data_IF_292040084217
#
_entry.id   IF_292040084217
#
_cell.length_a   1.000
_cell.length_b   1.000
_cell.length_c   1.000
_cell.angle_alpha   90.00
_cell.angle_beta   90.00
_cell.angle_gamma   90.00
#
_symmetry.space_group_name_H-M   'P 1'
#
loop_
_entity.id
_entity.type
_entity.pdbx_description
1 polymer ?
#
# COMPACT_ATOMS: atom_id res chain seq x y z
N UNK A 1 8.34 23.18 14.42
CA UNK A 1 9.47 22.52 13.44
C UNK A 1 8.83 21.57 12.62
N UNK A 2 7.52 21.58 12.03
CA UNK A 2 7.42 20.70 11.08
C UNK A 2 7.54 21.10 9.54
N UNK A 3 8.20 22.25 9.17
CA UNK A 3 8.66 22.53 7.91
C UNK A 3 9.38 22.08 7.48
N UNK A 4 10.53 22.06 8.22
CA UNK A 4 11.82 21.28 7.60
C UNK A 4 12.07 19.68 7.62
N UNK A 5 10.85 19.02 7.83
CA UNK A 5 11.26 17.52 7.45
C UNK A 5 10.18 17.25 6.36
N UNK A 6 9.29 17.91 6.03
CA UNK A 6 8.24 18.51 4.70
C UNK A 6 9.75 18.83 3.64
N UNK A 7 10.26 19.73 3.84
CA UNK A 7 11.39 20.18 2.45
C UNK A 7 12.41 18.95 2.64
N UNK A 8 13.10 18.44 3.31
CA UNK A 8 13.70 17.21 3.34
C UNK A 8 13.18 16.07 2.16
N UNK A 9 12.49 15.53 2.68
CA UNK A 9 11.10 14.53 1.96
C UNK A 9 10.82 14.80 0.39
N UNK A 10 10.54 16.18 0.10
CA UNK A 10 10.57 16.41 -1.09
C UNK A 10 12.08 16.96 -1.76
N UNK A 11 12.93 17.01 -1.17
CA UNK A 11 14.19 17.10 -1.89
C UNK A 11 14.91 15.63 -2.08
N UNK A 12 14.81 14.85 -1.32
CA UNK A 12 15.03 13.07 -2.09
C UNK A 12 14.54 12.72 -2.40
N UNK A 13 12.81 13.00 -2.71
CA UNK A 13 11.87 12.69 -3.96
C UNK A 13 12.14 13.32 -5.35
N UNK A 14 13.05 14.43 -5.44
CA UNK A 14 12.92 14.92 -6.54
C UNK A 14 14.38 14.81 -6.76
N UNK A 15 15.45 14.03 -6.34
CA UNK A 15 16.68 13.98 -6.48
C UNK A 15 16.55 12.36 -7.05
N UNK A 16 15.56 11.39 -6.61
CA UNK A 16 15.37 10.19 -7.23
C UNK A 16 14.61 10.46 -8.67
N UNK A 17 14.01 11.59 -8.66
CA UNK A 17 13.05 11.89 -10.12
C UNK A 17 14.28 12.22 -11.13
N UNK A 18 14.94 13.08 -10.30
CA UNK A 18 15.68 12.98 -11.32
C UNK A 18 17.09 12.30 -11.77
N UNK A 19 17.49 11.73 -10.66
CA UNK A 19 18.51 10.65 -11.08
C UNK A 19 17.94 9.30 -11.99
N UNK A 20 16.42 9.72 -11.61
CA UNK A 20 15.64 8.40 -12.53
C UNK A 20 15.91 6.98 -12.05
N UNK A 21 15.84 7.42 -10.32
CA UNK A 21 15.49 5.71 -10.08
C UNK A 21 14.62 4.78 -9.96
N UNK A 22 14.50 3.54 -10.35
CA UNK A 22 13.95 2.59 -10.27
C UNK A 22 12.89 2.26 -8.66
N UNK A 23 11.64 1.82 -9.15
CA UNK A 23 10.95 1.40 -7.68
C UNK A 23 12.14 0.60 -6.48
N UNK A 24 12.76 -0.19 -7.02
CA UNK A 24 13.39 -1.00 -6.89
C UNK A 24 14.53 -0.36 -6.00
N UNK A 25 15.21 0.49 -6.81
CA UNK A 25 16.11 1.44 -6.00
C UNK A 25 16.12 2.44 -5.06
N UNK A 26 15.14 2.84 -4.77
CA UNK A 26 14.14 3.11 -3.85
C UNK A 26 13.54 2.23 -2.68
N UNK A 27 13.51 1.24 -3.05
CA UNK A 27 12.69 0.51 -2.05
C UNK A 27 14.66 -0.10 -1.54
N UNK A 28 15.32 -0.42 -2.12
CA UNK A 28 16.68 -0.75 -1.63
C UNK A 28 17.29 0.31 -0.89
N UNK A 29 17.29 1.42 -1.22
CA UNK A 29 17.72 2.68 0.09
C UNK A 29 16.87 3.10 1.25
N UNK A 30 15.81 3.24 0.72
CA UNK A 30 14.27 3.44 1.77
C UNK A 30 13.92 2.33 2.48
N UNK A 31 13.32 1.43 2.13
CA UNK A 31 12.88 -0.09 2.64
C UNK A 31 13.24 -1.09 3.40
N UNK A 32 14.38 -1.36 2.83
CA UNK A 32 14.73 -3.02 2.71
C UNK A 32 15.61 -2.99 4.57
N UNK A 33 16.35 -2.20 4.75
CA UNK A 33 16.98 -2.20 6.06
C UNK A 33 15.73 -1.55 6.97
N UNK A 34 14.47 -0.90 6.84
CA UNK A 34 13.85 -0.52 7.79
C UNK A 34 12.61 -0.91 8.17
N UNK A 35 12.67 -1.92 7.44
CA UNK A 35 11.12 -3.11 7.39
C UNK A 35 10.77 -3.44 8.68
N UNK A 36 11.92 -3.95 9.97
CA UNK A 36 11.37 -4.33 11.06
C UNK A 36 11.70 -3.07 12.58
N UNK A 37 11.95 -1.96 11.99
CA UNK A 37 12.10 -0.80 12.97
C UNK A 37 11.60 0.51 12.44
N UNK A 38 12.14 1.09 11.37
CA UNK A 38 11.66 2.81 11.08
C UNK A 38 11.00 2.07 9.87
N UNK A 39 10.35 1.38 9.81
CA UNK A 39 9.56 1.16 8.32
C UNK A 39 8.39 2.33 7.90
N UNK A 40 7.70 3.37 9.22
CA UNK A 40 7.01 4.68 9.27
C UNK A 40 7.38 5.52 9.31
N UNK A 41 9.12 5.67 9.02
CA UNK A 41 9.21 6.90 9.27
C UNK A 41 9.14 8.10 8.30
N UNK A 42 9.60 8.91 7.77
CA UNK A 42 9.74 9.81 6.79
C UNK A 42 10.25 9.12 6.07
N UNK A 43 11.44 9.06 5.54
CA UNK A 43 12.84 7.94 5.00
C UNK A 43 12.57 6.61 4.81
N UNK A 44 11.40 5.74 5.18
CA UNK A 44 11.01 5.07 5.23
C UNK A 44 10.05 4.60 3.89
N UNK A 45 9.01 3.60 4.45
CA UNK A 45 7.79 2.98 3.72
C UNK A 45 6.90 4.19 3.10
N UNK A 46 6.80 5.61 3.46
CA UNK A 46 6.00 6.59 3.44
C UNK A 46 6.63 6.85 1.92
N UNK A 47 8.55 7.39 2.02
CA UNK A 47 9.04 7.86 1.34
C UNK A 47 9.02 6.84 -0.48
N UNK A 48 8.88 5.77 -0.15
CA UNK A 48 8.92 4.95 -1.00
C UNK A 48 7.31 5.22 -1.89
N UNK A 49 6.22 4.78 -1.01
CA UNK A 49 5.02 5.37 -1.58
C UNK A 49 4.62 6.53 -2.02
N UNK A 50 5.19 7.57 -1.88
CA UNK A 50 5.33 8.85 -2.63
C UNK A 50 6.17 8.63 -3.56
N UNK A 51 7.56 8.47 -3.93
CA UNK A 51 7.89 8.58 -5.02
C UNK A 51 7.04 7.51 -6.14
N UNK A 52 6.53 6.51 -5.45
CA UNK A 52 6.11 5.47 -6.11
C UNK A 52 4.71 6.47 -7.01
N UNK A 53 3.91 7.35 -5.93
CA UNK A 53 2.88 8.09 -6.60
C UNK A 53 2.87 8.87 -7.61
N UNK A 54 4.39 9.94 -7.41
CA UNK A 54 4.49 10.81 -8.33
C UNK A 54 5.29 10.31 -9.46
N UNK A 55 5.57 8.95 -9.93
CA UNK A 55 5.84 8.47 -11.20
C UNK A 55 4.82 7.56 -11.59
N UNK A 56 3.93 7.29 -11.11
CA UNK A 56 2.80 5.84 -11.52
C UNK A 56 2.57 6.27 -13.14
N UNK A 57 2.36 7.45 -13.42
CA UNK A 57 1.95 7.35 -14.70
C UNK A 57 2.91 7.18 -15.57
N UNK A 58 4.39 7.06 -15.28
CA UNK A 58 5.16 6.43 -16.08
C UNK A 58 5.41 4.98 -16.07
N UNK A 59 4.80 4.18 -15.30
CA UNK A 59 4.92 2.99 -14.61
C UNK A 59 3.49 2.19 -15.08
N UNK A 60 2.43 2.72 -15.09
CA UNK A 60 1.27 1.93 -15.60
C UNK A 60 0.25 1.88 -14.15
N UNK A 61 -0.37 0.71 -13.65
CA UNK A 61 -1.25 0.83 -12.63
C UNK A 61 -1.25 0.91 -11.42
N UNK A 62 0.22 0.48 -11.25
CA UNK A 62 0.96 0.26 -9.80
C UNK A 62 0.86 1.55 -8.96
N UNK A 63 0.24 2.44 -8.45
CA UNK A 63 0.42 3.37 -8.35
C UNK A 63 1.25 3.75 -6.99
N UNK A 64 1.08 2.60 -5.97
CA UNK A 64 1.51 2.41 -4.59
C UNK A 64 2.84 1.70 -4.69
N UNK A 65 2.86 1.13 -5.53
CA UNK A 65 4.36 0.00 -5.95
C UNK A 65 4.49 -1.08 -4.95
N UNK A 66 2.86 -1.36 -4.97
CA UNK A 66 2.50 -2.72 -4.13
C UNK A 66 3.16 -4.01 -4.77
N UNK A 67 2.93 -3.62 -6.12
CA UNK A 67 3.68 -5.21 -6.37
C UNK A 67 5.09 -5.47 -6.44
N UNK A 68 5.60 -4.24 -6.20
CA UNK A 68 7.18 -4.62 -5.75
C UNK A 68 7.08 -5.20 -4.05
N UNK A 69 6.51 -4.31 -3.66
CA UNK A 69 6.31 -4.93 -2.12
C UNK A 69 5.62 -6.36 -1.98
N UNK A 70 4.90 -6.91 -2.44
CA UNK A 70 4.55 -8.34 -2.42
C UNK A 70 5.78 -9.33 -2.59
N UNK A 71 6.19 -8.87 -4.10
CA UNK A 71 6.81 -9.48 -4.77
C UNK A 71 8.34 -9.67 -3.74
N UNK A 72 8.55 -8.57 -2.80
CA UNK A 72 9.85 -8.20 -1.83
C UNK A 72 9.45 -9.60 -0.51
N UNK A 73 8.50 -9.42 0.13
CA UNK A 73 8.11 -9.69 1.26
C UNK A 73 6.74 -10.44 1.42
N UNK A 74 5.82 -10.72 0.54
CA UNK A 74 4.40 -11.60 0.20
C UNK A 74 3.70 -10.22 0.69
N UNK A 75 2.29 -10.63 0.35
CA UNK A 75 0.80 -10.13 0.65
C UNK A 75 0.67 -10.00 2.05
N UNK A 76 0.59 -11.44 2.65
CA UNK A 76 0.61 -11.46 4.00
C UNK A 76 1.45 -10.31 4.90
N UNK A 77 2.56 -10.44 4.64
CA UNK A 77 4.12 -10.00 5.63
C UNK A 77 3.45 -7.78 5.06
N UNK A 78 3.10 -7.82 4.24
CA UNK A 78 2.94 -6.58 3.42
C UNK A 78 1.68 -5.97 4.71
N UNK A 79 0.31 -7.11 4.33
CA UNK A 79 -1.07 -7.00 4.81
C UNK A 79 -0.69 -6.39 6.60
N UNK A 80 0.26 -6.91 7.46
CA UNK A 80 0.76 -7.13 8.63
C UNK A 80 1.20 -5.56 8.68
N UNK A 81 1.87 -5.27 8.17
CA UNK A 81 2.51 -3.63 8.29
C UNK A 81 1.47 -3.17 8.03
N UNK A 82 0.48 -3.18 7.40
CA UNK A 82 -0.50 -1.91 6.55
C UNK A 82 -1.62 -1.91 7.83
N UNK A 83 -1.99 -3.49 8.65
CA UNK A 83 -2.60 -3.54 10.16
C UNK A 83 -1.80 -2.40 11.18
N UNK A 84 -0.83 -2.86 11.35
CA UNK A 84 0.32 -2.30 12.46
C UNK A 84 0.05 -0.58 12.01
N UNK A 85 0.22 0.13 11.11
CA UNK A 85 0.29 1.31 10.54
C UNK A 85 -0.91 2.08 10.47
N UNK A 86 -2.34 1.11 10.23
CA UNK A 86 -3.70 1.64 10.81
C UNK A 86 -3.89 2.15 11.73
N UNK A 87 -3.31 1.18 13.32
CA UNK A 87 -3.39 1.04 14.10
C UNK A 87 -2.67 2.19 15.22
N UNK A 88 -1.45 3.03 14.31
CA UNK A 88 -0.56 3.05 15.34
C UNK A 88 -0.59 4.62 16.31
N UNK A 89 -1.69 5.55 15.61
CA UNK A 89 -2.32 6.57 15.80
C UNK A 89 -1.40 7.60 15.07
N UNK A 90 -0.43 7.32 14.07
CA UNK A 90 0.38 8.55 13.72
C UNK A 90 -0.03 8.52 12.46
N UNK A 91 -0.33 9.80 12.05
CA UNK A 91 -1.42 9.97 10.78
C UNK A 91 -0.27 10.01 9.51
N UNK A 92 0.95 9.83 9.99
CA UNK A 92 1.99 9.58 8.58
C UNK A 92 1.74 8.12 8.48
N UNK A 93 2.21 7.13 9.26
CA UNK A 93 1.76 5.58 9.33
C UNK A 93 0.58 5.41 9.12
N UNK A 94 -0.54 6.18 9.01
CA UNK A 94 -2.06 5.45 8.92
C UNK A 94 -2.44 6.21 7.15
N UNK A 95 -1.71 7.03 6.62
CA UNK A 95 -1.70 7.51 5.83
C UNK A 95 -1.21 7.03 4.65
N UNK A 96 0.03 6.36 5.18
CA UNK A 96 0.69 5.33 4.25
C UNK A 96 0.47 3.94 4.47
N UNK A 97 -0.28 3.11 5.10
CA UNK A 97 -0.91 2.36 5.17
C UNK A 97 -2.50 2.21 4.21
N UNK A 98 -3.18 3.24 4.63
CA UNK A 98 -4.34 3.87 3.14
C UNK A 98 -4.23 3.37 2.01
N UNK A 99 -2.62 3.94 1.80
CA UNK A 99 -1.93 3.52 0.41
C UNK A 99 -1.95 2.78 -0.29
N UNK A 100 -1.33 1.88 0.74
CA UNK A 100 -0.77 0.48 0.52
C UNK A 100 -2.39 -0.35 0.66
N UNK A 101 -2.87 -0.29 1.43
CA UNK A 101 -4.12 -1.21 1.59
C UNK A 101 -5.14 -0.53 0.02
N UNK A 102 -5.74 0.53 -0.55
CA UNK A 102 -5.78 0.95 -1.53
C UNK A 102 -4.89 0.10 -2.69
N UNK A 103 -3.75 0.02 -2.48
CA UNK A 103 -3.25 -0.79 -3.58
C UNK A 103 -3.31 -1.95 -4.00
N UNK A 104 -3.61 -2.60 -2.58
CA UNK A 104 -3.65 -4.00 -2.86
C UNK A 104 -4.94 -4.79 -2.74
N UNK A 105 -6.16 -3.55 -2.78
CA UNK A 105 -7.38 -3.86 -2.68
C UNK A 105 -7.81 -4.30 -4.66
N UNK A 106 -6.87 -2.58 -5.03
CA UNK A 106 -6.96 -2.96 -6.46
C UNK A 106 -6.57 -3.63 -7.42
N UNK A 107 -5.38 -4.56 -6.87
CA UNK A 107 -4.31 -5.40 -7.30
C UNK A 107 -5.58 -6.65 -7.02
N UNK A 108 -6.32 -6.78 -5.90
CA UNK A 108 -7.02 -8.09 -6.04
C UNK A 108 -8.19 -8.40 -6.64
N UNK A 109 -8.86 -6.91 -6.73
CA UNK A 109 -9.76 -6.55 -7.88
C UNK A 109 -9.44 -7.01 -9.32
N UNK A 110 -8.52 -7.01 -9.85
CA UNK A 110 -7.89 -6.80 -11.13
C UNK A 110 -7.55 -8.52 -11.52
N UNK A 111 -7.36 -9.27 -10.30
CA UNK A 111 -6.93 -10.71 -9.67
C UNK A 111 -8.38 -11.76 -9.81
N UNK A 112 -9.23 -11.02 -9.75
CA UNK A 112 -10.72 -11.45 -9.76
C UNK A 112 -10.98 -12.17 -8.17
N UNK A 113 -10.22 -11.40 -7.25
CA UNK A 113 -10.25 -12.44 -6.18
C UNK A 113 -11.74 -12.27 -5.41
N UNK A 114 -12.49 -13.34 -4.76
CA UNK A 114 -13.53 -13.50 -4.38
C UNK A 114 -13.32 -12.93 -2.82
N UNK A 115 -14.58 -12.14 -2.40
CA UNK A 115 -14.41 -11.66 -1.05
C UNK A 115 -14.32 -12.60 0.04
N UNK A 116 -14.14 -13.50 -0.23
CA UNK A 116 -13.64 -14.83 1.09
C UNK A 116 -12.24 -14.72 0.99
N UNK A 117 -11.82 -14.44 -0.05
CA UNK A 117 -10.33 -14.65 -0.05
C UNK A 117 -9.86 -13.30 0.50
N UNK A 118 -10.19 -11.97 -0.28
CA UNK A 118 -9.84 -10.68 0.23
C UNK A 118 -10.38 -10.25 1.33
N UNK A 119 -11.71 -11.14 2.53
CA UNK A 119 -11.63 -10.83 4.16
C UNK A 119 -10.66 -11.81 4.61
N UNK A 120 -9.70 -12.91 4.03
CA UNK A 120 -8.41 -13.34 4.50
C UNK A 120 -7.46 -12.94 4.84
N UNK A 121 -6.96 -11.94 3.34
CA UNK A 121 -6.09 -11.10 3.12
C UNK A 121 -6.09 -10.35 4.16
N UNK A 122 -7.16 -9.65 3.93
CA UNK A 122 -7.26 -8.06 5.11
C UNK A 122 -6.65 -8.60 6.69
N UNK A 123 -6.86 -9.73 7.07
CA UNK A 123 -6.58 -9.99 8.30
C UNK A 123 -5.36 -10.15 8.83
N UNK A 124 -4.23 -10.20 7.24
CA UNK A 124 -2.68 -10.49 7.63
C UNK A 124 -2.35 -10.86 8.59
N UNK A 125 -2.51 -12.34 8.68
CA UNK A 125 -2.30 -13.03 9.50
C UNK A 125 -2.97 -13.20 10.72
N UNK A 126 -4.02 -12.42 11.37
CA UNK A 126 -4.74 -11.98 12.53
C UNK A 126 -6.13 -13.21 11.87
N UNK A 127 -6.22 -13.76 13.57
CA UNK A 127 -7.55 -14.58 13.42
C UNK A 127 -8.41 -14.03 13.10
N UNK A 128 -9.04 -12.81 13.26
CA UNK A 128 -10.39 -11.97 13.13
C UNK A 128 -10.05 -10.89 12.14
N UNK A 129 -10.68 -10.25 10.96
CA UNK A 129 -10.68 -8.96 10.21
C UNK A 129 -10.76 -7.85 11.14
N UNK A 130 -9.63 -7.05 11.41
CA UNK A 130 -9.57 -5.66 12.10
C UNK A 130 -10.89 -4.91 11.78
N UNK A 131 -11.23 -4.05 12.64
CA UNK A 131 -12.60 -3.52 13.10
C UNK A 131 -12.54 -2.26 11.62
N UNK A 132 -11.52 -1.85 11.62
CA UNK A 132 -11.58 -0.39 10.46
C UNK A 132 -11.34 -1.35 9.19
N UNK A 133 -11.13 -2.46 8.86
CA UNK A 133 -11.19 -3.17 7.37
C UNK A 133 -12.83 -4.05 7.43
N UNK A 134 -13.26 -4.05 8.42
CA UNK A 134 -15.01 -4.94 8.28
C UNK A 134 -15.80 -4.45 7.07
N UNK A 135 -15.69 -3.05 7.38
CA UNK A 135 -16.50 -1.88 5.87
C UNK A 135 -16.07 -2.24 4.80
N UNK A 136 -15.08 -2.86 4.55
CA UNK A 136 -14.07 -2.68 3.43
C UNK A 136 -14.50 -4.29 2.82
N UNK A 137 -14.78 -4.78 3.65
CA UNK A 137 -15.18 -6.44 3.43
C UNK A 137 -16.34 -6.05 2.67
N UNK A 138 -17.43 -5.39 3.65
CA UNK A 138 -18.71 -5.22 2.58
C UNK A 138 -18.46 -4.33 1.75
N UNK A 139 -18.23 -3.56 1.54
CA UNK A 139 -18.20 -2.98 -0.02
C UNK A 139 -17.47 -3.49 -1.22
N UNK A 140 -16.00 -4.22 -1.05
CA UNK A 140 -15.89 -5.51 -2.15
C UNK A 140 -16.43 -6.36 -2.29
N UNK A 141 -17.62 -7.12 -1.42
CA UNK A 141 -18.41 -8.41 -1.39
C UNK A 141 -19.82 -6.95 -2.15
N UNK A 142 -20.30 -5.94 -1.78
CA UNK A 142 -21.02 -5.32 -2.64
C UNK A 142 -20.83 -5.25 -4.24
N UNK A 143 -19.53 -4.76 -4.75
CA UNK A 143 -18.70 -4.54 -5.80
C UNK A 143 -18.49 -5.65 -6.32
N UNK A 144 -18.15 -6.56 -5.77
CA UNK A 144 -18.24 -8.02 -6.57
C UNK A 144 -19.80 -8.64 -6.93
N UNK A 145 -20.47 -8.65 -6.21
CA UNK A 145 -21.68 -9.46 -6.84
C UNK A 145 -22.30 -8.40 -7.46
N UNK A 146 -22.30 -6.94 -7.56
CA UNK A 146 -22.92 -6.19 -9.02
C UNK A 146 -22.33 -6.53 -9.98
N UNK A 147 -20.75 -6.28 -10.10
CA UNK A 147 -20.04 -6.54 -11.35
C UNK A 147 -20.50 -8.22 -11.72
N UNK A 148 -20.39 -9.05 -10.81
CA UNK A 148 -20.76 -10.44 -11.23
C UNK A 148 -22.65 -10.52 -12.15
N UNK A 149 -23.54 -9.73 -11.51
CA UNK A 149 -24.42 -9.39 -11.87
C UNK A 149 -25.04 -9.05 -13.41
N UNK A 150 -23.91 -7.90 -13.54
CA UNK A 150 -23.81 -7.02 -14.84
C UNK A 150 -23.01 -7.90 -15.69
N UNK A 151 -22.76 -8.85 -15.40
CA UNK A 151 -21.68 -9.68 -16.08
C UNK A 151 -22.81 -11.16 -16.89
N UNK A 152 -23.72 -11.26 -16.11
CA UNK A 152 -24.85 -12.27 -16.62
C UNK A 152 -26.03 -11.31 -17.57
N UNK A 153 -26.67 -10.05 -17.37
CA UNK A 153 -27.24 -9.66 -18.82
C UNK A 153 -26.79 -9.56 -19.86
N UNK A 154 -27.35 -10.74 -20.99
CA UNK A 154 -27.25 -10.57 -22.05
C UNK A 154 -27.06 -9.05 -23.41
#
# INVERSE_FOLDING_TARGET
>A
MPEEKSSEAVRMINGFVKDKKTLDDVFTSQVNTKWENTLFKADGLPMYVRFSELTAKQRGHDTYGVNLLVTKYGQEKLMQAVNTGLSSGDDLAVATADRLRAGLLNRWWNEKKDPTEVARLLKGGNTVVPSFSKELVKKYRGQYNAAYISSLKP
#
